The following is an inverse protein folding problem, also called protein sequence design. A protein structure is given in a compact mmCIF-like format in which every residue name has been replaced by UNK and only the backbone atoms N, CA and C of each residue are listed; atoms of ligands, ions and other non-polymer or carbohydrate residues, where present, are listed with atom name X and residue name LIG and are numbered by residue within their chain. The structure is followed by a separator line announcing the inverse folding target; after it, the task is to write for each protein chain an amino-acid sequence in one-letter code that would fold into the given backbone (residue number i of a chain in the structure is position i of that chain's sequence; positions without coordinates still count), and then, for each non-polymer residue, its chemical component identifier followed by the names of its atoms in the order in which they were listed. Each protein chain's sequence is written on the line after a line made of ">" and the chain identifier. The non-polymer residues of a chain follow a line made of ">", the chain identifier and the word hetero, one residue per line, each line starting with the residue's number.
data_IF_567764601373
#
_entry.id   IF_567764601373
#
_cell.length_a   1.000
_cell.length_b   1.000
_cell.length_c   1.000
_cell.angle_alpha   90.00
_cell.angle_beta   90.00
_cell.angle_gamma   90.00
#
_symmetry.space_group_name_H-M   'P 1'
#
loop_
_entity.id
_entity.type
_entity.pdbx_description
1 polymer ?
#
# COMPACT_ATOMS: atom_id res chain seq x y z
N UNK A 1 16.11 -5.15 65.48
CA UNK A 1 15.22 -4.60 64.50
C UNK A 1 15.50 -4.79 63.15
N UNK A 2 15.83 -5.63 62.35
CA UNK A 2 16.10 -5.38 60.81
C UNK A 2 15.29 -5.09 59.55
N UNK A 3 15.22 -4.14 59.27
CA UNK A 3 14.19 -3.68 58.57
C UNK A 3 14.73 -4.36 56.87
N UNK A 4 14.05 -5.59 56.49
CA UNK A 4 14.15 -6.05 55.00
C UNK A 4 13.52 -4.97 53.96
N UNK A 5 14.28 -3.99 53.80
CA UNK A 5 13.77 -3.15 52.53
C UNK A 5 13.65 -3.58 51.42
N UNK A 6 12.90 -3.49 50.57
CA UNK A 6 12.76 -4.53 49.57
C UNK A 6 13.54 -3.21 48.40
N UNK A 7 13.96 -2.90 47.61
CA UNK A 7 14.61 -2.05 46.37
C UNK A 7 13.54 -2.44 45.62
N UNK A 8 13.14 -1.55 44.53
CA UNK A 8 12.48 -1.83 43.50
C UNK A 8 13.47 -0.49 42.37
N UNK A 9 14.16 -1.39 41.46
CA UNK A 9 14.60 -0.30 40.04
C UNK A 9 13.74 -0.40 39.08
N UNK A 10 13.23 0.82 39.08
CA UNK A 10 12.39 1.12 37.87
C UNK A 10 13.02 2.03 36.98
N UNK A 11 12.53 2.29 35.76
CA UNK A 11 13.25 2.51 33.90
C UNK A 11 11.84 3.51 34.05
N UNK A 12 12.55 4.40 32.77
CA UNK A 12 11.51 5.72 32.50
C UNK A 12 10.54 4.85 32.11
N UNK A 13 9.44 5.66 32.36
CA UNK A 13 7.88 5.28 31.77
C UNK A 13 7.67 4.02 32.77
N UNK A 14 7.71 3.41 34.03
CA UNK A 14 7.46 2.84 34.43
C UNK A 14 6.72 3.27 35.88
N UNK A 15 5.53 2.39 36.66
CA UNK A 15 4.40 2.36 37.48
C UNK A 15 5.23 1.61 39.03
N UNK A 16 5.84 1.91 40.13
CA UNK A 16 6.02 0.67 41.01
C UNK A 16 4.54 0.48 41.55
N UNK A 17 4.77 -0.19 42.06
CA UNK A 17 3.31 -0.88 42.76
C UNK A 17 4.12 -1.68 43.43
N UNK A 18 3.53 -1.58 45.17
CA UNK A 18 3.90 -3.00 46.07
C UNK A 18 2.69 -2.79 47.21
N UNK A 19 2.84 -4.09 47.78
CA UNK A 19 1.31 -4.86 48.38
C UNK A 19 1.92 -6.48 48.96
N UNK A 20 1.56 -6.35 50.25
CA UNK A 20 1.36 -7.99 50.44
C UNK A 20 0.90 -9.33 49.97
N UNK A 21 -0.11 -8.72 49.08
CA UNK A 21 -0.79 -9.11 47.26
C UNK A 21 -1.14 -8.46 46.59
N UNK A 22 -0.83 -8.48 45.69
CA UNK A 22 -0.62 -7.43 44.42
C UNK A 22 -1.56 -8.57 43.38
N UNK A 23 -2.92 -8.12 43.33
CA UNK A 23 -3.89 -8.46 41.69
C UNK A 23 -3.66 -6.90 41.20
N UNK A 24 -3.15 -7.37 39.90
CA UNK A 24 -2.63 -5.68 38.76
C UNK A 24 -3.69 -6.44 38.09
N UNK A 25 -5.30 -5.92 38.11
CA UNK A 25 -5.74 -5.51 36.70
C UNK A 25 -5.76 -4.62 35.83
N UNK A 26 -5.21 -4.49 34.78
CA UNK A 26 -5.06 -3.97 33.89
C UNK A 26 -6.34 -3.83 33.38
N UNK A 27 -7.28 -3.05 33.53
CA UNK A 27 -8.47 -3.18 32.63
C UNK A 27 -8.36 -2.55 31.34
N UNK A 28 -7.62 -3.55 30.49
CA UNK A 28 -7.46 -3.11 28.95
C UNK A 28 -6.42 -2.46 28.78
N UNK A 29 -5.06 -3.36 29.01
CA UNK A 29 -3.79 -2.50 28.26
C UNK A 29 -3.97 -3.14 27.25
N UNK A 30 -4.36 -2.10 25.44
CA UNK A 30 -4.16 -2.55 24.22
C UNK A 30 -2.60 -3.31 23.99
N UNK A 31 -2.60 -3.75 22.94
CA UNK A 31 -1.28 -4.85 22.88
C UNK A 31 0.09 -3.77 22.73
N UNK A 32 0.95 -3.76 23.18
CA UNK A 32 2.14 -2.74 22.90
C UNK A 32 2.72 -3.20 21.60
N UNK A 33 3.82 -2.18 21.41
CA UNK A 33 4.65 -2.23 20.15
C UNK A 33 5.28 -3.51 20.10
N UNK A 34 5.85 -3.67 21.67
CA UNK A 34 6.92 -4.52 21.65
C UNK A 34 6.60 -6.04 21.64
N UNK A 35 4.75 -5.97 22.14
CA UNK A 35 4.09 -7.20 22.52
C UNK A 35 3.94 -7.77 20.87
N UNK A 36 3.37 -6.88 19.55
CA UNK A 36 2.94 -7.20 18.76
C UNK A 36 4.31 -7.77 17.83
N UNK A 37 5.74 -7.32 18.27
CA UNK A 37 6.28 -7.34 17.58
C UNK A 37 7.06 -8.43 17.53
N UNK A 38 6.99 -9.68 19.16
CA UNK A 38 6.98 -10.54 19.84
C UNK A 38 6.27 -11.61 18.87
N UNK A 39 5.27 -11.05 19.31
CA UNK A 39 4.18 -12.14 18.61
C UNK A 39 4.54 -12.81 17.28
N UNK A 40 4.35 -11.69 16.83
CA UNK A 40 4.82 -11.43 14.91
C UNK A 40 6.05 -11.93 14.18
N UNK A 41 7.18 -11.98 14.91
CA UNK A 41 8.54 -12.36 15.18
C UNK A 41 8.82 -13.85 15.23
N UNK A 42 8.50 -14.67 16.19
CA UNK A 42 7.58 -15.83 17.13
C UNK A 42 6.85 -16.47 15.84
N UNK A 43 5.59 -16.29 15.81
CA UNK A 43 4.95 -16.59 14.47
C UNK A 43 5.98 -16.74 12.91
N UNK A 44 6.68 -15.62 12.67
CA UNK A 44 7.65 -16.11 11.56
C UNK A 44 8.57 -17.17 11.52
N UNK A 45 9.11 -16.86 12.70
CA UNK A 45 10.15 -18.05 13.17
C UNK A 45 9.84 -19.75 13.10
N UNK A 46 8.40 -19.43 13.71
CA UNK A 46 7.61 -20.75 13.87
C UNK A 46 7.17 -21.49 12.71
N UNK A 47 7.11 -20.82 11.41
CA UNK A 47 6.41 -21.20 10.17
C UNK A 47 7.62 -21.16 8.56
N UNK A 48 8.36 -19.71 8.55
CA UNK A 48 9.04 -19.46 7.93
C UNK A 48 10.02 -21.56 7.87
N UNK A 49 10.49 -21.46 6.45
CA UNK A 49 11.24 -22.57 6.20
C UNK A 49 12.78 -22.12 6.36
N UNK A 50 13.21 -23.22 7.06
CA UNK A 50 14.90 -23.15 7.15
C UNK A 50 15.95 -23.16 5.43
N UNK A 51 16.13 -22.14 5.09
CA UNK A 51 16.93 -21.59 3.67
C UNK A 51 18.22 -21.97 3.95
N UNK A 52 18.67 -22.42 5.31
CA UNK A 52 20.32 -22.52 5.38
C UNK A 52 21.26 -21.58 6.05
N UNK A 53 21.92 -21.98 6.94
CA UNK A 53 23.12 -21.28 7.81
C UNK A 53 23.28 -19.93 6.86
N UNK A 54 23.82 -19.72 5.75
CA UNK A 54 24.12 -18.13 5.38
C UNK A 54 22.72 -17.42 4.62
N UNK A 55 21.57 -18.26 4.53
CA UNK A 55 20.47 -17.27 4.45
C UNK A 55 19.70 -16.47 5.64
N UNK A 56 19.83 -17.23 6.66
CA UNK A 56 19.10 -17.04 7.93
C UNK A 56 19.09 -15.52 8.34
N UNK A 57 20.34 -15.30 8.76
CA UNK A 57 20.38 -13.90 9.16
C UNK A 57 19.67 -12.57 8.52
N UNK A 58 19.90 -12.81 6.59
CA UNK A 58 19.31 -11.93 6.07
C UNK A 58 17.82 -11.83 5.88
N UNK A 59 17.53 -12.85 6.00
CA UNK A 59 15.21 -13.44 6.22
C UNK A 59 15.25 -12.78 7.35
N UNK A 60 15.62 -13.16 8.86
CA UNK A 60 15.75 -12.66 10.06
C UNK A 60 15.44 -11.36 9.90
N UNK A 61 15.99 -10.45 9.25
CA UNK A 61 16.67 -9.24 9.52
C UNK A 61 15.63 -8.51 8.49
N UNK A 62 15.00 -8.52 7.66
CA UNK A 62 14.19 -8.08 6.43
C UNK A 62 12.84 -8.92 6.87
N UNK A 63 12.40 -9.64 7.72
CA UNK A 63 11.47 -9.88 8.37
C UNK A 63 11.23 -8.89 9.83
N UNK A 64 11.97 -8.28 9.96
CA UNK A 64 11.73 -7.79 11.51
C UNK A 64 11.93 -6.44 10.80
N UNK A 65 12.46 -6.05 10.03
CA UNK A 65 12.57 -4.47 9.21
C UNK A 65 11.20 -4.12 8.89
N UNK A 66 10.17 -4.96 8.55
CA UNK A 66 9.50 -4.55 7.38
C UNK A 66 8.03 -4.85 8.82
N UNK A 67 8.17 -5.23 9.79
CA UNK A 67 7.33 -5.31 10.92
C UNK A 67 7.47 -3.76 11.82
N UNK A 68 9.16 -3.82 12.12
CA UNK A 68 9.23 -2.12 12.67
C UNK A 68 8.78 -1.60 11.19
N UNK A 69 9.27 -1.00 10.33
CA UNK A 69 8.13 -0.03 9.30
C UNK A 69 6.68 0.07 9.26
N UNK A 70 6.10 -1.35 9.48
CA UNK A 70 4.40 -1.44 9.57
C UNK A 70 4.52 -1.21 10.90
N UNK A 71 4.83 -1.05 12.35
CA UNK A 71 4.22 -0.85 13.24
C UNK A 71 4.92 0.86 13.59
N UNK A 72 5.74 1.13 12.80
CA UNK A 72 6.23 2.28 13.32
C UNK A 72 4.82 3.62 12.39
N UNK A 73 4.52 2.96 11.00
CA UNK A 73 3.61 3.87 10.42
C UNK A 73 2.13 3.55 10.80
N UNK A 74 1.91 2.48 11.60
CA UNK A 74 0.62 2.47 11.96
C UNK A 74 0.20 2.92 13.10
N UNK A 75 0.98 3.12 14.16
CA UNK A 75 1.57 4.04 15.33
C UNK A 75 1.64 5.69 15.56
N UNK A 76 2.22 5.80 14.60
CA UNK A 76 2.24 7.08 14.02
C UNK A 76 0.87 7.79 13.30
N UNK A 77 0.42 7.04 12.20
CA UNK A 77 -1.04 6.94 12.04
C UNK A 77 -2.23 6.97 12.55
N UNK A 78 -2.46 6.00 13.42
CA UNK A 78 -3.39 5.36 14.09
C UNK A 78 -3.12 4.62 15.53
N UNK A 79 -2.83 4.79 16.89
CA UNK A 79 -2.09 4.26 17.53
C UNK A 79 -3.08 3.14 18.23
N UNK A 80 -3.90 3.53 18.08
CA UNK A 80 -5.35 3.06 18.78
C UNK A 80 -5.78 1.73 17.91
N UNK A 81 -5.14 1.87 16.81
CA UNK A 81 -5.21 0.71 15.58
C UNK A 81 -4.46 -0.53 15.84
N UNK A 82 -3.37 -0.67 16.72
CA UNK A 82 -2.38 -1.46 17.15
C UNK A 82 -3.31 -2.54 17.75
N UNK A 83 -4.25 -2.60 18.42
CA UNK A 83 -5.06 -3.69 19.01
C UNK A 83 -5.77 -4.76 17.93
N UNK A 84 -5.87 -3.98 16.88
CA UNK A 84 -6.76 -4.95 15.51
C UNK A 84 -5.91 -5.95 15.22
N UNK A 85 -4.17 -6.15 15.37
CA UNK A 85 -3.49 -7.24 15.04
C UNK A 85 -3.93 -8.15 16.27
N UNK A 86 -4.66 -8.19 17.03
CA UNK A 86 -5.21 -9.18 17.57
C UNK A 86 -5.65 -10.60 16.68
N UNK A 87 -6.82 -9.70 15.91
CA UNK A 87 -7.26 -10.65 14.85
C UNK A 87 -6.49 -11.51 14.09
N UNK A 88 -7.02 -13.02 13.79
CA UNK A 88 -6.39 -13.81 13.15
C UNK A 88 -6.07 -13.21 11.64
N UNK A 89 -6.92 -12.75 10.84
CA UNK A 89 -6.53 -12.64 9.44
C UNK A 89 -5.88 -11.50 9.30
N UNK A 90 -5.31 -10.63 10.31
CA UNK A 90 -4.41 -9.66 10.36
C UNK A 90 -3.02 -10.19 10.96
N UNK A 91 -3.27 -11.15 11.62
CA UNK A 91 -1.76 -11.77 12.56
C UNK A 91 -1.56 -12.53 10.53
N UNK A 92 -2.29 -13.42 10.06
CA UNK A 92 -1.95 -14.02 8.49
C UNK A 92 -1.32 -12.93 7.64
N UNK A 93 -2.12 -12.07 7.86
CA UNK A 93 -1.24 -11.10 6.30
C UNK A 93 0.06 -10.20 6.50
N UNK A 94 0.34 -9.60 8.23
CA UNK A 94 1.48 -9.78 8.85
C UNK A 94 2.63 -10.80 8.30
N UNK A 95 2.03 -12.24 8.82
CA UNK A 95 2.85 -13.00 8.68
C UNK A 95 3.36 -13.24 7.07
N UNK A 96 2.45 -12.94 5.69
CA UNK A 96 2.29 -13.31 4.58
C UNK A 96 3.29 -12.01 4.57
N UNK A 97 3.31 -10.69 4.59
CA UNK A 97 4.05 -9.62 4.15
C UNK A 97 5.92 -9.81 4.51
N UNK A 98 5.78 -10.08 5.72
CA UNK A 98 7.31 -10.96 6.58
C UNK A 98 8.15 -12.17 5.63
N UNK A 99 6.92 -12.55 5.15
CA UNK A 99 7.16 -14.25 4.25
C UNK A 99 8.13 -13.53 2.88
N UNK A 100 7.19 -12.76 2.12
CA UNK A 100 7.18 -12.62 0.64
C UNK A 100 8.79 -11.27 0.52
N UNK A 101 8.87 -10.49 2.15
CA UNK A 101 9.18 -9.48 2.12
C UNK A 101 10.93 -9.85 1.87
N UNK A 102 10.67 -10.88 3.39
CA UNK A 102 12.17 -12.09 3.06
C UNK A 102 12.93 -12.43 2.29
N UNK A 103 12.05 -12.77 1.54
CA UNK A 103 12.38 -14.04 0.03
C UNK A 103 13.61 -12.56 -0.64
N UNK A 104 12.53 -11.72 -1.00
CA UNK A 104 13.13 -10.99 -2.23
C UNK A 104 13.80 -9.69 -1.50
N UNK A 105 13.65 -9.04 -0.55
CA UNK A 105 14.60 -7.97 0.11
C UNK A 105 14.09 -6.70 -0.88
N UNK A 106 12.88 -6.42 -1.76
CA UNK A 106 12.80 -5.49 -2.98
C UNK A 106 12.07 -4.03 -1.58
N UNK A 107 13.04 -3.17 -1.67
CA UNK A 107 12.55 -1.99 -0.89
C UNK A 107 11.30 -1.42 -2.06
N UNK A 108 10.99 -1.19 -2.87
CA UNK A 108 9.53 -0.66 -3.27
C UNK A 108 8.35 -1.50 -2.92
N UNK A 109 8.45 -3.29 -3.37
CA UNK A 109 7.66 -4.14 -2.58
C UNK A 109 7.21 -3.83 -1.05
N UNK A 110 8.50 -3.53 -0.14
CA UNK A 110 8.38 -3.28 1.00
C UNK A 110 7.76 -2.18 1.60
N UNK A 111 7.53 -0.99 0.57
CA UNK A 111 7.30 0.15 0.93
C UNK A 111 5.16 -0.12 0.33
N UNK A 112 4.90 -0.74 -0.15
CA UNK A 112 3.47 -1.13 -0.85
C UNK A 112 3.23 -2.07 0.09
N UNK A 113 3.76 -3.11 0.82
CA UNK A 113 3.43 -4.10 1.65
C UNK A 113 2.74 -3.42 2.93
N UNK A 114 3.92 -2.33 3.36
CA UNK A 114 3.85 -1.28 4.74
C UNK A 114 2.56 -0.57 4.44
N UNK A 115 2.23 0.28 3.66
CA UNK A 115 1.12 1.20 2.93
C UNK A 115 -0.32 0.56 3.51
N UNK A 116 -0.20 -1.22 2.37
CA UNK A 116 -1.16 -1.97 2.39
C UNK A 116 -1.91 -2.35 3.60
N UNK A 117 -0.66 -3.01 4.83
CA UNK A 117 -0.82 -3.36 6.25
C UNK A 117 -1.13 -2.55 6.79
N UNK A 118 -0.69 -1.24 6.72
CA UNK A 118 -1.32 -0.40 7.30
C UNK A 118 -2.89 0.22 7.56
N UNK A 119 -3.29 0.04 6.05
CA UNK A 119 -4.45 0.31 5.48
C UNK A 119 -5.62 -0.49 6.01
N UNK A 120 -5.25 -1.80 5.29
CA UNK A 120 -5.66 -3.30 6.27
C UNK A 120 -6.20 -3.38 7.68
N UNK A 121 -4.92 -3.01 8.54
CA UNK A 121 -5.63 -3.18 9.68
C UNK A 121 -5.93 -1.77 10.50
N UNK A 122 -6.29 -0.76 9.56
CA UNK A 122 -7.46 0.37 9.90
C UNK A 122 -8.47 -0.13 9.22
N UNK A 123 -8.57 0.13 8.26
CA UNK A 123 -10.00 -1.06 7.95
C UNK A 123 -10.55 -1.77 8.79
N UNK A 124 -11.73 -1.56 9.53
CA UNK A 124 -12.93 -2.65 10.03
C UNK A 124 -14.15 -2.74 10.29
N UNK A 125 -14.42 -3.73 10.03
CA UNK A 125 -16.23 -3.88 9.83
C UNK A 125 -16.70 -3.58 8.14
N UNK A 126 -15.45 -3.43 6.88
CA UNK A 126 -16.16 -3.49 5.83
C UNK A 126 -15.37 -4.61 4.63
N UNK A 127 -16.37 -5.71 4.79
CA UNK A 127 -16.17 -7.13 4.50
C UNK A 127 -14.94 -6.74 2.76
N UNK A 128 -15.77 -6.08 2.32
CA UNK A 128 -14.75 -5.97 0.71
C UNK A 128 -14.21 -5.42 0.49
N UNK A 129 -13.73 -4.20 1.38
CA UNK A 129 -12.31 -3.65 1.27
C UNK A 129 -11.39 -4.16 2.16
N UNK A 130 -11.90 -4.75 3.45
CA UNK A 130 -10.65 -6.12 3.87
C UNK A 130 -10.43 -7.09 3.15
N UNK A 131 -11.40 -7.62 1.48
CA UNK A 131 -10.99 -9.04 1.26
C UNK A 131 -10.17 -8.17 0.13
N UNK A 132 -10.18 -7.11 -0.65
CA UNK A 132 -9.26 -6.54 -1.33
C UNK A 132 -8.19 -6.23 -0.61
N UNK A 133 -7.62 -5.73 0.68
CA UNK A 133 -6.81 -5.19 0.86
C UNK A 133 -5.64 -6.28 1.24
N UNK A 134 -6.23 -7.55 1.63
CA UNK A 134 -5.77 -9.09 1.90
C UNK A 134 -5.28 -9.38 0.38
N UNK A 135 -6.10 -9.36 -0.57
CA UNK A 135 -5.61 -9.68 -1.78
C UNK A 135 -4.65 -8.97 -2.52
N UNK A 136 -4.76 -7.45 -2.23
CA UNK A 136 -3.67 -6.58 -3.05
C UNK A 136 -1.95 -7.10 -2.11
N UNK A 137 -2.38 -7.67 -0.45
CA UNK A 137 -1.52 -7.78 -0.12
C UNK A 137 -0.61 -8.92 -0.36
N UNK A 138 -1.47 -9.94 -1.27
CA UNK A 138 -1.06 -11.20 -1.91
C UNK A 138 -0.84 -11.09 -3.27
N UNK A 139 -0.59 -9.87 -3.94
CA UNK A 139 -0.42 -10.01 -5.13
C UNK A 139 0.69 -9.04 -5.48
N UNK A 140 0.98 -8.08 -4.53
CA UNK A 140 1.95 -6.81 -4.36
C UNK A 140 3.11 -7.76 -4.61
N UNK A 141 3.79 -9.00 -3.92
CA UNK A 141 4.73 -9.22 -4.43
C UNK A 141 5.19 -10.13 -5.92
N UNK A 142 3.56 -10.21 -6.41
CA UNK A 142 4.04 -11.07 -7.37
C UNK A 142 4.10 -10.14 -8.84
N UNK A 143 3.84 -8.79 -8.68
CA UNK A 143 4.10 -8.01 -9.81
C UNK A 143 5.14 -7.25 -9.42
N UNK A 144 5.26 -6.51 -10.59
CA UNK A 144 7.46 -5.75 -10.68
C UNK A 144 6.86 -4.22 -10.67
N UNK A 145 7.14 -3.50 -10.32
CA UNK A 145 7.63 -1.82 -10.11
C UNK A 145 6.89 -1.10 -11.07
N UNK A 146 6.97 -1.73 -12.31
CA UNK A 146 6.45 -1.05 -14.12
C UNK A 146 4.98 -1.85 -13.96
N UNK A 147 5.29 -2.56 -13.40
CA UNK A 147 3.28 -3.44 -13.60
C UNK A 147 2.64 -2.32 -12.39
N UNK A 148 3.07 -1.77 -11.51
CA UNK A 148 2.40 -1.18 -10.21
C UNK A 148 2.33 -0.03 -10.75
N UNK A 149 3.25 1.09 -11.50
CA UNK A 149 3.18 2.00 -12.13
C UNK A 149 2.24 2.62 -13.23
N UNK A 150 2.11 0.90 -13.74
CA UNK A 150 0.84 1.00 -15.18
C UNK A 150 -0.50 1.44 -14.26
N UNK A 151 -0.60 -0.02 -13.28
CA UNK A 151 -1.69 0.40 -12.29
C UNK A 151 -2.14 1.79 -12.14
N UNK A 152 -1.38 2.52 -11.86
CA UNK A 152 -1.32 3.59 -10.99
C UNK A 152 -1.39 4.77 -11.93
N UNK A 153 -1.15 4.56 -13.36
CA UNK A 153 -1.27 5.73 -14.28
C UNK A 153 -2.61 5.70 -15.06
N UNK A 154 -2.76 4.05 -15.15
CA UNK A 154 -4.66 4.05 -15.19
C UNK A 154 -5.27 4.27 -14.06
N UNK A 155 -5.05 4.00 -12.99
CA UNK A 155 -5.72 5.02 -12.13
C UNK A 155 -6.07 6.42 -12.08
N UNK A 156 -4.80 7.05 -12.00
CA UNK A 156 -4.65 8.51 -12.22
C UNK A 156 -5.74 9.10 -13.18
N UNK A 157 -5.58 8.72 -14.19
CA UNK A 157 -6.24 8.66 -15.93
C UNK A 157 -7.92 8.71 -15.68
N UNK A 158 -8.19 7.58 -15.38
CA UNK A 158 -9.61 6.71 -15.17
C UNK A 158 -10.86 7.26 -14.35
N UNK A 159 -9.87 7.00 -13.20
CA UNK A 159 -10.45 7.30 -11.72
C UNK A 159 -10.46 7.78 -11.01
N UNK A 160 -9.74 9.38 -11.07
CA UNK A 160 -9.76 10.78 -10.41
C UNK A 160 -10.52 11.87 -11.41
N UNK A 161 -11.27 12.55 -11.13
CA UNK A 161 -11.80 13.67 -11.78
C UNK A 161 -11.82 14.60 -10.66
N UNK A 162 -12.02 15.52 -11.45
CA UNK A 162 -11.85 16.89 -10.23
C UNK A 162 -13.54 18.07 -10.42
N UNK A 163 -13.76 17.77 -9.51
CA UNK A 163 -15.11 18.49 -9.05
C UNK A 163 -15.18 20.18 -9.56
N UNK A 164 -14.29 21.00 -9.33
CA UNK A 164 -14.04 21.87 -9.68
C UNK A 164 -12.66 22.29 -10.40
N UNK A 165 -12.23 23.40 -10.96
CA UNK A 165 -10.97 23.79 -11.50
C UNK A 165 -9.99 23.14 -10.83
N UNK A 166 -9.24 22.97 -11.32
CA UNK A 166 -7.89 22.14 -10.58
C UNK A 166 -6.74 22.17 -11.84
N UNK A 167 -5.68 23.06 -11.02
CA UNK A 167 -4.42 23.04 -12.08
C UNK A 167 -3.70 22.06 -12.50
N UNK A 168 -3.72 21.96 -14.45
CA UNK A 168 -3.47 21.18 -14.89
C UNK A 168 -1.48 20.89 -14.70
N UNK A 169 -0.98 21.96 -14.37
CA UNK A 169 0.34 21.55 -13.67
C UNK A 169 0.83 20.65 -12.94
N UNK A 170 -0.57 21.02 -11.89
CA UNK A 170 -0.65 19.83 -10.59
C UNK A 170 -0.37 18.24 -11.18
N UNK A 171 -1.67 18.03 -11.95
CA UNK A 171 -2.17 16.90 -12.48
C UNK A 171 -0.79 16.49 -12.98
N UNK A 172 -0.30 17.01 -13.81
CA UNK A 172 0.55 16.91 -15.18
C UNK A 172 2.21 16.35 -14.22
N UNK A 173 2.39 17.52 -12.71
CA UNK A 173 3.65 17.00 -11.81
C UNK A 173 3.30 15.20 -11.45
N UNK A 174 2.02 15.22 -11.08
CA UNK A 174 1.85 13.55 -10.27
C UNK A 174 2.11 12.77 -11.23
N UNK A 175 1.65 12.60 -12.64
CA UNK A 175 1.72 11.94 -13.48
C UNK A 175 3.07 11.79 -13.66
N UNK A 176 4.14 12.81 -14.17
CA UNK A 176 5.28 12.81 -14.14
C UNK A 176 5.50 11.83 -12.57
N UNK A 177 5.87 12.21 -11.15
CA UNK A 177 6.27 11.89 -9.97
C UNK A 177 5.91 10.16 -10.32
N UNK A 178 4.41 9.67 -10.59
CA UNK A 178 4.30 8.12 -10.81
C UNK A 178 5.05 7.69 -11.54
N UNK A 179 5.02 8.28 -13.17
CA UNK A 179 5.77 7.27 -14.59
C UNK A 179 7.19 7.69 -14.14
N UNK A 180 7.70 8.21 -13.49
CA UNK A 180 9.14 7.91 -12.72
C UNK A 180 10.07 7.92 -13.86
N UNK A 181 9.76 8.23 -15.11
CA UNK A 181 10.71 8.19 -16.68
C UNK A 181 10.59 6.84 -17.17
N UNK A 182 9.41 5.79 -16.59
CA UNK A 182 9.08 4.89 -17.21
C UNK A 182 8.55 4.68 -18.77
N UNK A 183 9.00 4.55 -19.83
CA UNK A 183 8.21 4.67 -20.76
C UNK A 183 7.57 3.19 -21.07
N UNK A 184 6.31 3.36 -21.53
CA UNK A 184 5.47 1.69 -22.22
C UNK A 184 4.81 1.93 -23.68
N UNK A 185 4.67 0.94 -24.60
CA UNK A 185 4.40 0.95 -25.74
C UNK A 185 3.91 -0.23 -25.66
N UNK A 186 4.02 -0.96 -27.24
CA UNK A 186 3.29 -1.71 -27.37
C UNK A 186 3.50 -3.28 -27.47
N UNK A 187 4.85 -3.19 -26.95
CA UNK A 187 6.00 -4.53 -27.02
C UNK A 187 5.44 -4.54 -25.91
N UNK A 188 4.94 -4.03 -24.78
CA UNK A 188 4.80 -4.88 -23.16
C UNK A 188 3.10 -5.43 -23.18
N UNK A 189 2.73 -6.12 -23.67
CA UNK A 189 1.51 -6.99 -24.15
C UNK A 189 1.71 -8.17 -22.70
N UNK A 190 3.02 -8.97 -22.89
CA UNK A 190 2.96 -9.67 -21.84
C UNK A 190 3.13 -9.02 -20.32
N UNK A 191 3.10 -7.70 -20.20
CA UNK A 191 2.70 -7.42 -18.84
C UNK A 191 1.15 -6.77 -18.72
N UNK A 192 0.65 -6.56 -19.38
CA UNK A 192 -1.14 -6.88 -19.58
C UNK A 192 -1.27 -7.98 -19.15
N UNK A 193 -1.47 -9.03 -20.24
CA UNK A 193 -1.42 -10.04 -19.82
C UNK A 193 -1.40 -10.52 -18.30
N UNK A 194 0.15 -10.59 -18.05
CA UNK A 194 0.31 -11.15 -16.36
C UNK A 194 -0.58 -10.13 -15.44
N UNK A 195 -1.28 -8.71 -15.41
CA UNK A 195 -1.82 -8.18 -14.52
C UNK A 195 -3.14 -8.32 -14.68
N UNK A 196 -3.40 -8.84 -15.89
CA UNK A 196 -5.12 -10.07 -15.77
C UNK A 196 -5.22 -11.29 -14.99
N UNK A 197 -4.01 -11.80 -15.78
CA UNK A 197 -3.84 -13.43 -14.52
C UNK A 197 -3.41 -12.93 -13.00
N UNK A 198 -2.90 -11.78 -12.79
CA UNK A 198 -3.09 -11.82 -11.46
C UNK A 198 -4.35 -10.59 -10.89
N UNK A 199 -5.41 -10.28 -11.19
CA UNK A 199 -6.68 -10.10 -11.64
C UNK A 199 -6.26 -8.37 -11.03
N UNK A 200 -5.39 -8.24 -11.65
CA UNK A 200 -5.19 -6.34 -11.25
C UNK A 200 -6.10 -5.38 -12.04
N UNK A 201 -6.41 -5.96 -13.34
CA UNK A 201 -6.96 -5.28 -13.99
C UNK A 201 -7.91 -6.21 -15.33
N UNK A 202 -8.60 -6.02 -16.21
CA UNK A 202 -9.24 -6.48 -17.45
C UNK A 202 -8.40 -5.32 -18.56
N UNK A 203 -8.53 -6.30 -19.34
CA UNK A 203 -8.31 -5.41 -21.14
C UNK A 203 -9.28 -5.65 -21.70
N UNK A 204 -10.12 -4.83 -22.13
CA UNK A 204 -11.46 -4.80 -23.26
C UNK A 204 -11.19 -4.63 -24.39
N UNK A 205 -12.18 -4.50 -25.17
CA UNK A 205 -12.09 -4.81 -26.71
C UNK A 205 -11.87 -3.17 -26.92
N UNK A 206 -12.68 -2.69 -26.42
CA UNK A 206 -12.99 -0.97 -26.63
C UNK A 206 -11.58 -0.30 -25.85
N UNK A 207 -11.49 0.89 -26.40
CA UNK A 207 -10.72 1.84 -25.85
C UNK A 207 -10.96 3.44 -25.97
N UNK A 208 -10.47 4.08 -25.21
CA UNK A 208 -10.80 5.26 -25.09
C UNK A 208 -9.46 6.59 -24.95
N UNK A 209 -9.54 7.14 -25.50
CA UNK A 209 -9.01 8.45 -26.03
C UNK A 209 -8.20 8.92 -24.90
N UNK A 210 -6.95 9.68 -24.85
CA UNK A 210 -6.52 10.05 -24.16
C UNK A 210 -7.11 11.58 -24.20
N UNK A 211 -7.36 12.70 -24.92
CA UNK A 211 -7.50 13.53 -25.07
C UNK A 211 -9.44 13.81 -24.72
N UNK A 212 -9.91 12.54 -24.91
CA UNK A 212 -11.35 12.42 -24.42
C UNK A 212 -11.16 12.38 -22.29
N UNK A 213 -10.20 11.81 -22.16
CA UNK A 213 -9.84 11.54 -20.57
C UNK A 213 -9.63 12.89 -20.24
N UNK A 214 -8.67 14.06 -20.58
CA UNK A 214 -8.81 15.13 -19.90
C UNK A 214 -9.78 16.00 -20.27
N UNK A 215 -10.68 16.29 -21.59
CA UNK A 215 -11.57 17.09 -21.67
C UNK A 215 -12.37 16.65 -20.01
N UNK A 216 -13.01 15.19 -20.19
CA UNK A 216 -13.94 15.10 -18.86
C UNK A 216 -13.56 15.11 -17.78
N UNK A 217 -12.15 14.92 -17.42
CA UNK A 217 -12.03 15.35 -16.18
C UNK A 217 -11.36 16.17 -15.58
N UNK A 218 -11.06 17.24 -16.62
CA UNK A 218 -11.48 18.71 -15.85
C UNK A 218 -12.41 19.42 -16.46
N UNK A 219 -13.59 19.87 -15.20
CA UNK A 219 -14.12 20.86 -15.24
C UNK A 219 -14.21 22.18 -16.31
N UNK A 220 -13.24 22.67 -16.44
CA UNK A 220 -12.55 24.20 -17.02
C UNK A 220 -12.22 23.75 -18.65
N UNK A 221 -12.06 22.41 -18.82
CA UNK A 221 -11.82 22.08 -20.27
C UNK A 221 -13.55 22.02 -20.73
N UNK A 222 -13.83 22.57 -21.99
CA UNK A 222 -15.20 22.81 -22.60
C UNK A 222 -15.18 22.26 -23.94
N UNK A 223 -13.86 21.87 -24.95
CA UNK A 223 -14.26 20.98 -26.18
C UNK A 223 -12.73 20.05 -26.09
N UNK A 224 -13.08 18.62 -27.03
CA UNK A 224 -12.00 17.97 -27.20
C UNK A 224 -10.32 18.90 -27.71
N UNK A 225 -10.84 19.84 -28.42
CA UNK A 225 -9.84 20.76 -29.36
C UNK A 225 -8.99 21.06 -28.33
N UNK A 226 -9.62 21.88 -27.30
CA UNK A 226 -9.19 22.49 -26.38
C UNK A 226 -7.76 20.99 -25.39
N UNK A 227 -8.83 20.33 -25.35
CA UNK A 227 -8.06 18.86 -24.23
C UNK A 227 -6.95 18.92 -25.39
N UNK A 228 -6.99 19.21 -26.23
CA UNK A 228 -5.28 18.46 -27.01
C UNK A 228 -4.37 19.30 -27.45
N UNK A 229 -5.31 20.69 -27.03
CA UNK A 229 -3.92 22.10 -27.44
C UNK A 229 -3.24 21.93 -26.30
N UNK A 230 -4.18 22.28 -24.77
CA UNK A 230 -3.44 21.41 -23.50
C UNK A 230 -2.32 20.36 -23.50
N UNK A 231 -2.42 19.23 -23.80
CA UNK A 231 -2.05 17.94 -24.33
C UNK A 231 -0.46 18.44 -25.06
N UNK A 232 -0.40 18.97 -26.21
CA UNK A 232 0.38 19.49 -26.75
C UNK A 232 1.42 20.75 -26.54
N UNK A 233 0.65 21.34 -25.77
CA UNK A 233 1.21 22.17 -24.91
C UNK A 233 1.98 22.19 -23.47
N UNK A 234 1.91 20.68 -22.99
CA UNK A 234 2.44 20.16 -21.62
C UNK A 234 3.36 18.90 -22.10
N UNK A 235 4.56 18.91 -21.87
CA UNK A 235 5.88 17.74 -22.40
C UNK A 235 4.57 16.46 -21.44
N UNK A 236 4.72 16.77 -20.54
CA UNK A 236 4.36 14.88 -20.17
C UNK A 236 2.91 14.71 -20.17
N UNK A 237 2.00 15.66 -20.42
CA UNK A 237 0.39 15.23 -21.12
C UNK A 237 0.82 14.44 -22.20
N UNK A 238 1.39 15.33 -23.46
CA UNK A 238 2.14 14.42 -24.38
C UNK A 238 2.46 13.17 -24.41
N UNK A 239 3.96 12.89 -23.81
CA UNK A 239 4.54 11.46 -23.63
C UNK A 239 3.08 10.56 -22.53
N UNK A 240 2.09 11.05 -21.65
CA UNK A 240 1.40 10.19 -20.99
C UNK A 240 0.66 9.74 -22.11
N UNK A 241 0.25 11.02 -23.32
CA UNK A 241 -0.88 10.89 -24.23
C UNK A 241 -0.31 9.79 -25.50
N UNK A 242 1.27 9.66 -25.80
CA UNK A 242 2.12 8.98 -26.54
C UNK A 242 1.33 7.54 -26.23
N UNK A 243 1.82 7.15 -24.64
CA UNK A 243 2.34 6.18 -24.10
C UNK A 243 0.64 5.30 -23.86
N UNK A 244 -0.25 5.99 -23.97
CA UNK A 244 -1.92 5.47 -23.48
C UNK A 244 -2.04 5.21 -24.37
N UNK A 245 -2.18 6.07 -25.77
CA UNK A 245 -2.59 5.45 -27.13
C UNK A 245 -1.89 3.65 -27.75
N UNK A 246 -0.42 3.91 -27.63
CA UNK A 246 0.58 3.07 -27.96
C UNK A 246 0.86 1.73 -27.03
N UNK A 247 -0.05 1.51 -26.41
CA UNK A 247 -0.38 0.48 -25.38
C UNK A 247 -1.61 -0.08 -24.97
N UNK A 248 -2.08 -1.34 -24.35
CA UNK A 248 -3.51 -1.66 -23.95
C UNK A 248 -3.83 -0.80 -22.85
N UNK A 249 -3.05 -0.14 -22.41
CA UNK A 249 -3.41 1.16 -21.19
C UNK A 249 -4.82 1.61 -21.66
N UNK A 250 -5.33 2.14 -22.38
CA UNK A 250 -6.15 2.79 -23.37
C UNK A 250 -7.40 1.67 -23.69
N UNK A 251 -7.15 0.36 -23.78
CA UNK A 251 -8.18 -0.84 -23.21
C UNK A 251 -8.41 -1.22 -21.88
N UNK A 252 -8.02 -0.84 -20.83
CA UNK A 252 -7.84 -1.47 -19.21
C UNK A 252 -8.57 -0.64 -18.23
N UNK A 253 -9.29 -1.51 -17.69
CA UNK A 253 -9.98 -1.25 -16.20
C UNK A 253 -9.19 -2.38 -15.23
N UNK A 254 -9.24 -1.44 -14.59
CA UNK A 254 -8.56 -1.82 -12.69
C UNK A 254 -9.41 -2.71 -12.30
N UNK A 255 -9.42 -3.48 -11.80
CA UNK A 255 -10.28 -4.31 -11.03
C UNK A 255 -10.00 -3.96 -9.48
N UNK A 256 -10.34 -3.89 -8.56
CA UNK A 256 -10.82 -3.65 -7.20
C UNK A 256 -9.45 -3.69 -6.16
N UNK A 257 -8.63 -4.78 -6.74
CA UNK A 257 -7.46 -5.21 -6.25
C UNK A 257 -6.29 -4.30 -6.77
N UNK A 258 -6.42 -3.59 -7.79
CA UNK A 258 -5.81 -3.15 -8.89
C UNK A 258 -5.92 -1.39 -8.77
N UNK A 259 -6.87 -1.15 -8.09
CA UNK A 259 -7.03 0.23 -7.16
C UNK A 259 -6.36 0.17 -5.75
N UNK A 260 -6.45 -0.67 -4.89
CA UNK A 260 -6.16 -0.37 -3.77
C UNK A 260 -4.64 -0.81 -4.30
N UNK A 261 -4.09 -1.17 -4.72
CA UNK A 261 -2.42 -1.39 -4.72
C UNK A 261 -1.70 -0.05 -5.86
N UNK A 262 -2.53 0.66 -6.70
CA UNK A 262 -2.93 2.07 -7.22
C UNK A 262 -2.74 3.02 -6.22
N UNK A 263 -3.39 2.73 -5.36
CA UNK A 263 -3.85 3.80 -3.83
C UNK A 263 -2.68 3.68 -3.26
N UNK A 264 -1.83 2.63 -2.91
CA UNK A 264 -0.99 1.83 -1.89
C UNK A 264 0.19 2.70 -2.42
N UNK A 265 0.17 2.46 -4.01
CA UNK A 265 1.57 3.41 -4.68
C UNK A 265 1.49 5.05 -4.41
N UNK A 266 0.53 5.85 -4.85
CA UNK A 266 0.15 7.28 -4.39
C UNK A 266 0.57 7.51 -3.40
N UNK A 267 0.13 6.77 -2.33
CA UNK A 267 0.50 7.07 -0.61
C UNK A 267 2.27 6.86 -0.80
N UNK A 268 2.53 6.01 -1.06
CA UNK A 268 4.12 5.73 -1.00
C UNK A 268 5.09 6.67 -1.99
N UNK A 269 4.45 6.99 -3.08
CA UNK A 269 5.50 7.82 -3.58
C UNK A 269 5.02 9.50 -3.09
N UNK A 270 4.20 9.93 -3.27
CA UNK A 270 3.54 11.17 -2.95
C UNK A 270 3.11 11.83 -1.15
N UNK A 271 2.98 10.93 -0.95
CA UNK A 271 1.76 11.09 0.87
C UNK A 271 0.72 11.02 0.70
N UNK A 272 0.40 11.38 -0.87
CA UNK A 272 -1.50 11.66 -0.59
C UNK A 272 -2.16 10.77 -0.49
N UNK A 273 -2.99 10.49 0.83
CA UNK A 273 -3.79 9.30 0.93
C UNK A 273 -5.23 9.64 0.29
N UNK A 274 -5.76 8.43 -0.29
CA UNK A 274 -7.51 8.53 -0.99
C UNK A 274 -8.31 7.33 -0.13
N UNK A 275 -9.43 7.90 0.21
CA UNK A 275 -10.07 6.66 1.37
C UNK A 275 -10.32 5.73 0.00
N UNK A 276 -10.23 4.03 0.15
CA UNK A 276 -10.42 3.00 -0.82
C UNK A 276 -11.75 2.90 -0.67
N UNK A 277 -13.04 3.56 0.07
CA UNK A 277 -14.68 3.46 -0.02
C UNK A 277 -15.16 4.20 -0.81
N UNK A 278 -13.99 5.35 -1.95
CA UNK A 278 -15.11 5.77 -2.62
C UNK A 278 -15.09 5.10 -4.20
N UNK A 279 -14.44 4.02 -4.01
CA UNK A 279 -14.32 3.33 -5.44
C UNK A 279 -15.25 1.95 -5.13
N UNK A 280 -14.25 1.57 -3.34
CA UNK A 280 -15.04 -0.10 -3.28
C UNK A 280 -15.98 -0.22 -2.09
N UNK A 281 -17.34 -0.26 -2.62
CA UNK A 281 -18.63 -0.74 -1.51
C UNK A 281 -19.12 -1.37 -1.60
N UNK A 282 -19.84 -1.55 -0.06
CA UNK A 282 -20.71 -3.03 -0.07
C UNK A 282 -22.05 -2.82 -0.50
#
# INVERSE_FOLDING_TARGET
>A
MVFNGQTIDSGDNSTNIQGKKVKVIQNNPGLSYFEVKDIAMSVFKSNFYDLGEKAEKIVQERAEKILDDYLEKLCSKNPECINNTQDPDIRYVIYEAQKNYARRGEKFTEKLLVETLVNRTIVQGNSIQELVLNEALEIIPKITHRQIVILTLIFINRYLNYLVEYPIDAYSNLSKIIRSNIQIDKNNNSIFQHLEYASCLNVSIGSIDYASIIENKFPQIKSLEEAKSIINGNMELSLMSDMWGNSKMRNSTLTSVGIAIALANIKAKTGMNYDLGIWIKE
#
